data_IF_919758192055
#
_entry.id   IF_919758192055
#
_cell.length_a   1.000
_cell.length_b   1.000
_cell.length_c   1.000
_cell.angle_alpha   90.00
_cell.angle_beta   90.00
_cell.angle_gamma   90.00
#
_symmetry.space_group_name_H-M   'P 1'
#
loop_
_entity.id
_entity.type
_entity.pdbx_description
1 polymer ?
#
# COMPACT_ATOMS: atom_id res chain seq x y z
N UNK A 1 2.43 7.07 61.64
CA UNK A 1 3.77 6.34 60.24
C UNK A 1 3.08 4.97 60.45
N UNK A 2 2.28 4.73 59.39
CA UNK A 2 2.07 3.78 58.56
C UNK A 2 1.67 3.32 57.20
N UNK A 3 2.42 2.49 56.49
CA UNK A 3 2.92 2.51 55.04
C UNK A 3 1.85 1.16 54.78
N UNK A 4 1.56 1.52 53.76
CA UNK A 4 0.87 0.54 52.72
C UNK A 4 -0.24 0.97 51.51
N UNK A 5 -0.52 0.54 50.43
CA UNK A 5 0.45 0.47 49.39
C UNK A 5 -0.18 1.08 47.77
N UNK A 6 0.16 1.69 46.71
CA UNK A 6 0.05 1.81 45.64
C UNK A 6 -0.89 0.98 45.26
N UNK A 7 -1.92 0.93 44.71
CA UNK A 7 -2.56 0.23 44.06
C UNK A 7 -2.20 0.64 42.30
N UNK A 8 -1.08 -0.18 41.23
CA UNK A 8 -1.16 -0.06 40.20
C UNK A 8 -2.26 -0.97 39.98
N UNK A 9 -2.54 -0.06 38.62
CA UNK A 9 -4.04 -0.22 37.60
C UNK A 9 -3.49 -1.36 36.96
N UNK A 10 -3.79 -2.33 36.59
CA UNK A 10 -3.32 -3.92 35.70
C UNK A 10 -3.01 -2.94 34.40
N UNK A 11 -1.69 -3.10 33.81
CA UNK A 11 -1.34 -3.21 32.14
C UNK A 11 -1.99 -4.41 31.83
N UNK A 12 -2.92 -3.97 30.95
CA UNK A 12 -4.18 -5.21 30.43
C UNK A 12 -3.29 -5.26 29.06
N UNK A 13 -1.89 -6.30 29.15
CA UNK A 13 -1.65 -7.29 28.06
C UNK A 13 -2.62 -8.34 27.62
N UNK A 14 -3.83 -7.43 26.77
CA UNK A 14 -4.77 -7.94 26.40
C UNK A 14 -3.94 -9.40 25.23
N UNK A 15 -3.54 -10.29 25.83
CA UNK A 15 -3.29 -11.69 25.13
C UNK A 15 -4.91 -11.90 24.12
N UNK A 16 -4.66 -11.97 22.65
CA UNK A 16 -5.17 -12.37 21.95
C UNK A 16 -6.08 -13.24 21.59
N UNK A 17 -7.55 -13.53 21.74
CA UNK A 17 -7.74 -14.71 21.59
C UNK A 17 -7.42 -16.03 20.62
N UNK A 18 -7.39 -17.48 20.85
CA UNK A 18 -6.74 -18.33 19.78
C UNK A 18 -7.39 -17.86 18.32
N UNK A 19 -8.71 -18.04 18.22
CA UNK A 19 -9.86 -17.27 17.38
C UNK A 19 -9.40 -16.01 16.99
N UNK A 20 -9.03 -14.82 17.32
CA UNK A 20 -8.35 -13.28 16.65
C UNK A 20 -7.28 -13.68 16.36
N UNK A 21 -6.17 -14.53 17.07
CA UNK A 21 -4.78 -14.63 16.37
C UNK A 21 -5.22 -15.17 15.33
N UNK A 22 -6.15 -16.07 15.00
CA UNK A 22 -5.91 -16.82 13.64
C UNK A 22 -6.55 -16.03 12.78
N UNK A 23 -7.63 -15.18 12.92
CA UNK A 23 -8.43 -13.93 12.40
C UNK A 23 -7.41 -13.20 12.04
N UNK A 24 -6.62 -12.66 12.73
CA UNK A 24 -5.13 -11.92 12.23
C UNK A 24 -4.37 -12.13 11.23
N UNK A 25 -3.98 -13.41 11.52
CA UNK A 25 -2.76 -14.32 10.76
C UNK A 25 -3.68 -14.66 9.24
N UNK A 26 -5.31 -14.80 8.85
CA UNK A 26 -5.74 -14.83 7.56
C UNK A 26 -5.68 -13.90 7.14
N UNK A 27 -6.09 -12.58 7.87
CA UNK A 27 -5.90 -11.53 7.23
C UNK A 27 -5.13 -10.98 6.11
N UNK A 28 -3.62 -10.92 7.54
CA UNK A 28 -2.31 -10.81 7.34
C UNK A 28 -1.69 -11.65 5.64
N UNK A 29 -2.17 -12.90 5.45
CA UNK A 29 -2.15 -13.49 4.52
C UNK A 29 -3.04 -13.49 3.49
N UNK A 30 -3.80 -12.79 3.57
CA UNK A 30 -4.81 -12.54 2.32
C UNK A 30 -4.40 -11.40 2.11
N UNK A 31 -3.89 -10.67 2.75
CA UNK A 31 -3.19 -9.04 2.12
C UNK A 31 -1.72 -9.51 1.83
N UNK A 32 -0.88 -10.01 2.11
CA UNK A 32 0.32 -11.07 1.44
C UNK A 32 -0.22 -11.87 0.20
N UNK A 33 -0.95 -12.25 -0.60
CA UNK A 33 -1.67 -12.99 -1.36
C UNK A 33 -1.75 -11.59 -2.60
N UNK A 34 -2.02 -10.57 -2.46
CA UNK A 34 -2.57 -9.17 -3.13
C UNK A 34 -2.10 -9.19 -4.36
N UNK A 35 -2.36 -8.36 -5.19
CA UNK A 35 -1.42 -7.76 -6.18
C UNK A 35 -0.31 -6.48 -5.95
N UNK A 36 -1.57 -5.55 -4.85
CA UNK A 36 -0.16 -4.80 -4.35
C UNK A 36 0.28 -5.15 -3.42
N UNK A 37 0.51 -6.07 -2.67
CA UNK A 37 1.69 -6.90 -2.20
C UNK A 37 2.79 -7.40 -2.73
N UNK A 38 2.28 -8.18 -3.80
CA UNK A 38 3.54 -8.61 -5.30
C UNK A 38 3.68 -7.54 -5.55
N UNK A 39 3.70 -6.50 -6.48
CA UNK A 39 4.02 -5.23 -6.41
C UNK A 39 5.28 -4.25 -5.81
N UNK A 40 4.21 -4.38 -4.42
CA UNK A 40 5.26 -3.58 -3.72
C UNK A 40 6.46 -4.07 -2.71
N UNK A 41 7.02 -5.46 -3.32
CA UNK A 41 7.73 -6.55 -2.85
C UNK A 41 8.78 -6.53 -3.88
N UNK A 42 8.40 -5.79 -5.16
CA UNK A 42 9.44 -5.72 -6.08
C UNK A 42 10.15 -4.48 -6.32
N UNK A 43 9.58 -3.68 -4.78
CA UNK A 43 10.48 -2.47 -5.03
C UNK A 43 11.66 -2.20 -3.90
N UNK A 44 12.75 -1.50 -3.86
CA UNK A 44 13.82 -1.27 -3.55
C UNK A 44 13.74 -0.76 -2.27
N UNK A 45 12.32 -0.05 -1.56
CA UNK A 45 11.95 1.06 -0.88
C UNK A 45 10.65 0.28 -0.30
N UNK A 46 9.75 0.36 0.79
CA UNK A 46 9.29 0.68 1.36
C UNK A 46 7.74 1.68 0.83
N UNK A 47 6.87 1.49 0.72
CA UNK A 47 5.34 2.51 0.21
C UNK A 47 4.90 3.34 1.25
N UNK A 48 4.95 4.46 0.89
CA UNK A 48 4.36 5.51 2.05
C UNK A 48 2.73 5.05 2.04
N UNK A 49 2.61 5.52 3.21
CA UNK A 49 1.09 5.18 3.69
C UNK A 49 -0.14 5.52 2.73
N UNK A 50 -0.24 6.71 1.96
CA UNK A 50 -0.91 7.05 0.53
C UNK A 50 -1.04 6.37 -0.44
N UNK A 51 0.39 5.88 -0.96
CA UNK A 51 0.78 4.81 -1.98
C UNK A 51 0.13 3.64 -1.71
N UNK A 52 0.02 3.22 -0.23
CA UNK A 52 -0.64 1.78 0.10
C UNK A 52 -2.07 1.69 0.03
N UNK A 53 -2.56 2.61 0.22
CA UNK A 53 -4.36 3.36 0.19
C UNK A 53 -4.69 3.21 -1.43
N UNK A 54 -3.71 4.09 -2.29
CA UNK A 54 -3.89 4.36 -3.39
C UNK A 54 -3.96 2.72 -4.29
N UNK A 55 -2.85 1.97 -4.06
CA UNK A 55 -2.99 0.73 -4.43
C UNK A 55 -4.13 -0.31 -4.20
N UNK A 56 -4.36 -0.14 -2.83
CA UNK A 56 -5.08 -1.02 -2.46
C UNK A 56 -7.03 -0.73 -2.97
N UNK A 57 -6.78 0.66 -3.11
CA UNK A 57 -8.13 1.00 -3.86
C UNK A 57 -8.28 1.02 -5.27
N UNK A 58 -7.02 0.69 -5.45
CA UNK A 58 -7.45 0.21 -7.11
C UNK A 58 -7.20 -1.01 -7.76
N UNK A 59 -6.73 -2.21 -6.55
CA UNK A 59 -6.99 -3.31 -6.72
C UNK A 59 -8.62 -3.56 -6.16
N UNK A 60 -8.66 -3.11 -5.60
CA UNK A 60 -10.51 -3.47 -5.17
C UNK A 60 -11.42 -2.99 -6.07
N UNK A 61 -10.86 -1.89 -7.03
CA UNK A 61 -11.99 -1.71 -8.47
C UNK A 61 -12.11 0.13 -8.21
N UNK A 62 -11.90 0.92 -7.52
CA UNK A 62 -12.14 1.97 -7.26
C UNK A 62 -11.60 2.96 -8.23
N UNK A 63 -11.84 4.26 -8.37
CA UNK A 63 -10.68 5.19 -9.31
C UNK A 63 -10.19 6.04 -7.98
N UNK A 64 -8.86 6.43 -8.48
CA UNK A 64 -8.49 7.26 -6.88
C UNK A 64 -7.67 8.60 -7.46
N UNK A 65 -7.79 9.76 -6.82
CA UNK A 65 -7.19 10.77 -6.93
C UNK A 65 -6.39 10.86 -6.04
N UNK A 66 -4.80 11.39 -6.52
CA UNK A 66 -3.49 11.22 -5.45
C UNK A 66 -3.25 12.86 -5.90
N UNK A 67 -3.32 13.48 -4.83
CA UNK A 67 -2.87 14.70 -4.26
C UNK A 67 -1.78 15.12 -3.50
N UNK A 68 -0.26 14.63 -3.90
CA UNK A 68 0.79 14.56 -3.42
C UNK A 68 1.82 15.79 -3.91
N UNK A 69 2.59 16.31 -2.86
CA UNK A 69 4.36 16.87 -3.70
C UNK A 69 4.73 16.90 -4.80
N UNK A 70 5.58 17.36 -5.24
CA UNK A 70 6.25 16.77 -6.25
C UNK A 70 7.35 16.21 -5.37
N UNK A 71 7.86 14.99 -5.83
CA UNK A 71 9.08 14.10 -5.54
C UNK A 71 8.59 13.39 -4.13
N UNK A 72 7.38 13.83 -3.78
CA UNK A 72 6.59 11.99 -2.77
C UNK A 72 6.41 10.99 -3.32
N UNK A 73 7.16 10.74 -4.72
CA UNK A 73 6.80 9.49 -4.92
C UNK A 73 5.02 9.24 -5.64
N UNK A 74 4.36 10.04 -5.89
CA UNK A 74 2.95 9.58 -6.68
C UNK A 74 3.20 8.59 -8.08
N UNK A 75 3.85 8.92 -8.46
CA UNK A 75 4.74 8.02 -9.92
C UNK A 75 4.14 6.54 -9.53
N UNK A 76 4.49 5.70 -8.54
CA UNK A 76 4.48 4.96 -7.55
C UNK A 76 3.29 4.17 -8.08
N UNK A 77 2.35 4.92 -7.62
CA UNK A 77 0.70 4.54 -7.59
C UNK A 77 0.08 4.17 -9.16
N UNK A 78 0.99 5.39 -9.84
CA UNK A 78 0.78 5.00 -11.92
C UNK A 78 1.32 4.14 -12.02
N UNK A 79 2.57 3.77 -11.56
CA UNK A 79 3.31 2.25 -11.95
C UNK A 79 2.51 1.04 -11.30
N UNK A 80 1.46 1.22 -10.28
CA UNK A 80 0.89 0.06 -9.68
C UNK A 80 -0.25 -0.25 -10.72
N UNK A 81 -0.82 0.81 -11.14
CA UNK A 81 -1.62 1.14 -11.89
C UNK A 81 -1.73 0.01 -13.36
N UNK A 82 -0.41 0.47 -13.97
CA UNK A 82 0.03 -0.24 -15.00
C UNK A 82 0.47 -2.04 -14.83
N UNK A 83 0.71 -1.87 -13.66
CA UNK A 83 1.13 -3.15 -13.28
C UNK A 83 -0.27 -4.23 -13.56
N UNK A 84 -1.36 -3.66 -12.47
CA UNK A 84 -2.42 -4.00 -12.45
C UNK A 84 -3.65 -4.17 -13.36
N UNK A 85 -3.15 -3.24 -14.78
CA UNK A 85 -4.01 -3.83 -15.81
C UNK A 85 -2.78 -4.83 -16.59
N UNK A 86 -1.64 -5.25 -16.74
CA UNK A 86 -0.99 -6.48 -17.15
C UNK A 86 -1.72 -7.61 -16.18
N UNK A 87 -1.89 -7.64 -15.48
CA UNK A 87 -2.36 -8.79 -14.47
C UNK A 87 -3.61 -8.82 -14.29
N UNK A 88 -4.76 -7.76 -14.97
CA UNK A 88 -5.84 -8.09 -15.33
C UNK A 88 -6.06 -8.51 -17.24
N UNK A 89 -5.05 -7.85 -17.87
CA UNK A 89 -4.94 -8.14 -19.31
C UNK A 89 -5.69 -7.65 -19.90
N UNK A 90 -5.85 -6.23 -19.35
CA UNK A 90 -6.23 -5.02 -19.98
C UNK A 90 -5.43 -3.72 -20.45
N UNK A 91 -5.89 -2.91 -21.24
CA UNK A 91 -4.83 -2.08 -21.45
C UNK A 91 -5.30 -0.55 -20.11
N UNK A 92 -3.81 -0.34 -19.93
CA UNK A 92 -3.61 1.09 -19.48
C UNK A 92 -2.92 2.22 -19.94
N UNK A 93 -3.51 3.71 -20.34
CA UNK A 93 -3.32 4.98 -20.98
C UNK A 93 -2.54 5.79 -20.05
N UNK A 94 -1.12 5.78 -20.20
CA UNK A 94 -0.65 6.66 -19.35
C UNK A 94 -0.67 8.29 -20.01
N UNK A 95 -0.81 9.58 -19.60
CA UNK A 95 -1.14 10.87 -20.10
C UNK A 95 -0.44 11.88 -19.26
N UNK A 96 0.07 12.61 -20.25
CA UNK A 96 1.18 13.65 -19.62
C UNK A 96 0.72 15.09 -20.56
N UNK A 97 0.69 16.20 -19.46
CA UNK A 97 0.22 17.90 -20.16
C UNK A 97 1.21 17.88 -21.11
N UNK A 98 2.59 17.52 -21.26
CA UNK A 98 3.54 18.16 -22.58
C UNK A 98 4.46 17.10 -23.16
N UNK A 99 4.27 17.05 -24.23
CA UNK A 99 4.84 15.94 -25.01
C UNK A 99 6.03 15.45 -24.72
N UNK A 100 7.30 16.09 -24.06
CA UNK A 100 8.50 15.64 -23.58
C UNK A 100 8.35 15.36 -22.46
N UNK A 101 7.70 15.16 -21.33
CA UNK A 101 7.32 14.33 -20.28
C UNK A 101 6.82 12.83 -21.16
N UNK A 102 5.85 13.16 -21.76
CA UNK A 102 5.38 11.62 -22.30
C UNK A 102 6.88 10.77 -23.13
N UNK A 103 7.70 11.44 -24.04
CA UNK A 103 8.61 11.04 -24.22
C UNK A 103 9.51 10.12 -22.87
N UNK A 104 9.72 10.99 -22.43
CA UNK A 104 10.98 10.49 -21.18
C UNK A 104 10.18 9.70 -19.97
N UNK A 105 8.54 9.41 -20.21
CA UNK A 105 7.97 7.99 -19.24
C UNK A 105 8.01 7.30 -20.35
N UNK A 106 8.20 7.25 -21.57
CA UNK A 106 8.26 6.43 -22.41
C UNK A 106 9.52 5.62 -22.16
N UNK A 107 10.86 6.45 -22.30
CA UNK A 107 11.53 5.48 -22.14
C UNK A 107 11.72 5.19 -20.67
N UNK A 108 11.06 5.65 -19.72
CA UNK A 108 11.32 4.81 -18.46
C UNK A 108 10.80 3.66 -18.36
N UNK A 109 9.55 3.61 -18.87
CA UNK A 109 8.50 2.09 -18.86
C UNK A 109 9.50 0.69 -20.15
N UNK A 110 10.08 1.30 -21.38
CA UNK A 110 10.21 0.45 -22.21
C UNK A 110 11.34 -0.62 -21.67
N UNK A 111 12.42 0.27 -20.97
CA UNK A 111 13.73 -0.39 -20.79
C UNK A 111 13.78 -1.10 -19.30
#
# INVERSE_FOLDING_TARGET
MARHPHHQEGDSSRTLSPAQRYASFQKANKHRASVAARFAATLPFDLDDFQTEANDALEAGSNVLVAAPTGAGKTVVADFAIYLAQERNVKAFYTTPIKALSNQKYHDLVD
#
